data_IF_816035886750
#
_entry.id   IF_816035886750
#
_cell.length_a   1.000
_cell.length_b   1.000
_cell.length_c   1.000
_cell.angle_alpha   90.00
_cell.angle_beta   90.00
_cell.angle_gamma   90.00
#
_symmetry.space_group_name_H-M   'P 1'
#
loop_
_entity.id
_entity.type
_entity.pdbx_description
1 polymer ?
#
# COMPACT_ATOMS: atom_id res chain seq x y z
N UNK A 1 42.14 -68.31 -4.83
CA UNK A 1 42.47 -68.49 -3.29
C UNK A 1 42.12 -67.10 -2.65
N UNK A 2 41.26 -66.67 -2.24
CA UNK A 2 41.35 -65.71 -1.62
C UNK A 2 42.12 -65.21 -0.53
N UNK A 3 42.97 -64.19 -0.52
CA UNK A 3 43.59 -64.22 0.73
C UNK A 3 42.52 -63.06 1.63
N UNK A 4 42.25 -63.93 2.94
CA UNK A 4 41.85 -63.41 3.96
C UNK A 4 41.90 -62.47 4.84
N UNK A 5 42.51 -61.33 4.58
CA UNK A 5 42.32 -59.74 5.25
C UNK A 5 42.11 -59.94 6.78
N UNK A 6 42.77 -60.47 7.75
CA UNK A 6 42.39 -60.43 8.69
C UNK A 6 42.86 -58.77 9.18
N UNK A 7 40.99 -58.47 9.36
CA UNK A 7 40.92 -57.06 9.48
C UNK A 7 41.09 -56.94 11.50
N UNK A 8 42.33 -56.19 12.11
CA UNK A 8 42.06 -56.04 12.99
C UNK A 8 40.96 -55.39 13.87
N UNK A 9 40.29 -56.30 14.88
CA UNK A 9 38.51 -55.70 15.31
C UNK A 9 38.90 -53.95 15.80
N UNK A 10 40.05 -53.73 16.68
CA UNK A 10 40.21 -52.39 16.51
C UNK A 10 39.96 -51.21 15.61
N UNK A 11 40.14 -51.97 14.58
CA UNK A 11 40.51 -50.87 13.33
C UNK A 11 38.74 -50.92 12.96
N UNK A 12 38.05 -52.40 12.77
CA UNK A 12 36.65 -52.44 12.59
C UNK A 12 35.75 -51.38 13.43
N UNK A 13 36.00 -51.61 14.71
CA UNK A 13 35.63 -50.49 15.77
C UNK A 13 35.58 -48.88 15.21
N UNK A 14 37.01 -48.73 14.82
CA UNK A 14 37.11 -47.19 14.67
C UNK A 14 36.44 -47.03 13.52
N UNK A 15 36.40 -48.07 12.70
CA UNK A 15 35.36 -47.50 11.19
C UNK A 15 34.07 -47.14 11.91
N UNK A 16 33.32 -48.28 12.48
CA UNK A 16 32.04 -48.02 12.66
C UNK A 16 31.74 -46.63 13.49
N UNK A 17 32.57 -46.44 14.39
CA UNK A 17 32.39 -44.69 15.39
C UNK A 17 32.38 -43.60 14.15
N UNK A 18 33.32 -43.83 13.51
CA UNK A 18 33.68 -42.57 12.59
C UNK A 18 32.92 -42.86 11.32
N UNK A 19 32.31 -43.66 10.40
CA UNK A 19 30.89 -43.97 10.30
C UNK A 19 29.94 -43.21 10.42
N UNK A 20 29.64 -43.38 11.97
CA UNK A 20 28.35 -42.98 12.89
C UNK A 20 28.60 -41.67 13.04
N UNK A 21 29.89 -40.89 13.21
CA UNK A 21 29.57 -39.96 13.54
C UNK A 21 29.20 -39.14 12.36
N UNK A 22 29.83 -39.65 11.11
CA UNK A 22 29.59 -38.62 9.60
C UNK A 22 28.22 -39.19 9.45
N UNK A 23 27.95 -40.10 9.55
CA UNK A 23 26.35 -40.21 9.61
C UNK A 23 25.73 -39.48 10.34
N UNK A 24 25.62 -39.35 11.38
CA UNK A 24 25.18 -38.37 11.84
C UNK A 24 25.33 -36.97 11.64
N UNK A 25 26.39 -36.34 11.70
CA UNK A 25 26.68 -34.95 11.16
C UNK A 25 25.97 -34.74 10.00
N UNK A 26 25.75 -35.45 9.16
CA UNK A 26 24.85 -35.42 7.60
C UNK A 26 23.26 -34.98 7.95
N UNK A 27 23.43 -36.18 8.52
CA UNK A 27 21.49 -36.23 9.06
C UNK A 27 21.26 -35.27 9.63
N UNK A 28 22.09 -34.58 10.61
CA UNK A 28 21.71 -33.39 11.36
C UNK A 28 21.66 -32.11 10.45
N UNK A 29 23.01 -32.18 9.34
CA UNK A 29 22.46 -30.84 8.54
C UNK A 29 21.61 -31.06 7.42
N UNK A 30 21.36 -32.02 7.30
CA UNK A 30 20.18 -32.02 6.39
C UNK A 30 18.63 -31.56 6.56
N UNK A 31 18.52 -32.07 8.16
CA UNK A 31 17.35 -31.67 8.57
C UNK A 31 17.56 -30.21 9.24
N UNK A 32 18.18 -29.91 9.65
CA UNK A 32 18.17 -28.21 10.12
C UNK A 32 18.28 -27.34 9.04
N UNK A 33 19.04 -27.76 7.53
CA UNK A 33 18.97 -27.39 6.35
C UNK A 33 17.12 -27.04 5.54
N UNK A 34 16.10 -28.17 6.10
CA UNK A 34 15.21 -28.51 5.17
C UNK A 34 14.16 -27.73 6.00
N UNK A 35 14.80 -27.85 7.77
CA UNK A 35 13.91 -26.87 8.73
C UNK A 35 13.70 -25.79 8.38
N UNK A 36 15.02 -25.28 8.07
CA UNK A 36 15.29 -23.46 8.44
C UNK A 36 15.03 -23.02 7.03
N UNK A 37 15.15 -23.54 6.16
CA UNK A 37 14.26 -23.27 4.94
C UNK A 37 13.08 -23.24 4.71
N UNK A 38 12.40 -24.09 5.36
CA UNK A 38 10.47 -24.04 5.56
C UNK A 38 9.80 -22.85 6.34
N UNK A 39 10.92 -22.79 7.50
CA UNK A 39 10.65 -21.62 8.45
C UNK A 39 10.69 -20.57 7.96
N UNK A 40 11.94 -20.01 7.26
CA UNK A 40 12.40 -18.72 7.01
C UNK A 40 10.93 -18.83 5.62
N UNK A 41 10.62 -19.51 4.74
CA UNK A 41 10.21 -19.06 3.47
C UNK A 41 8.35 -18.89 4.20
N UNK A 42 8.28 -19.42 5.38
CA UNK A 42 6.70 -19.37 6.04
C UNK A 42 6.57 -18.16 6.47
N UNK A 43 7.72 -17.70 7.42
CA UNK A 43 7.98 -16.49 7.88
C UNK A 43 8.00 -15.42 7.15
N UNK A 44 8.70 -15.41 5.78
CA UNK A 44 8.90 -14.50 5.14
C UNK A 44 7.11 -13.92 4.18
N UNK A 45 6.89 -15.60 3.65
CA UNK A 45 5.22 -15.38 3.49
C UNK A 45 4.57 -14.33 4.34
N UNK A 46 4.25 -15.14 5.83
CA UNK A 46 3.34 -14.49 6.35
C UNK A 46 3.68 -13.08 6.90
N UNK A 47 4.88 -12.76 6.66
CA UNK A 47 5.47 -10.98 6.96
C UNK A 47 4.87 -10.34 6.00
N UNK A 48 5.15 -10.96 4.62
CA UNK A 48 4.28 -10.25 3.32
C UNK A 48 2.96 -9.88 3.14
N UNK A 49 2.69 -10.75 3.33
CA UNK A 49 1.13 -11.06 3.81
C UNK A 49 0.90 -10.08 4.79
N UNK A 50 1.13 -10.00 5.46
CA UNK A 50 0.72 -8.86 6.78
C UNK A 50 0.92 -7.55 6.23
N UNK A 51 2.03 -7.37 5.47
CA UNK A 51 2.45 -5.77 5.21
C UNK A 51 1.85 -5.52 4.01
N UNK A 52 1.55 -6.34 3.39
CA UNK A 52 -0.09 -5.98 1.73
C UNK A 52 -1.19 -5.51 2.94
N UNK A 53 -1.55 -6.53 3.78
CA UNK A 53 -2.97 -6.68 4.43
C UNK A 53 -2.68 -5.14 5.50
N UNK A 54 -1.60 -4.54 5.86
CA UNK A 54 -1.61 -3.05 6.37
C UNK A 54 -1.32 -2.04 5.21
N UNK A 55 -0.85 -2.15 4.26
CA UNK A 55 -0.70 -1.41 3.37
C UNK A 55 -2.01 -1.32 2.64
N UNK A 56 -2.90 -2.06 2.39
CA UNK A 56 -4.00 -1.77 2.31
C UNK A 56 -5.13 -1.37 2.99
N UNK A 57 -4.83 -1.55 3.88
CA UNK A 57 -5.80 -1.07 5.14
C UNK A 57 -5.31 0.75 5.47
N UNK A 58 -4.12 0.91 5.44
CA UNK A 58 -3.93 2.28 5.36
C UNK A 58 -4.04 2.96 4.08
N UNK A 59 -4.47 2.40 3.02
CA UNK A 59 -4.57 3.61 1.95
C UNK A 59 -6.73 3.48 1.90
N UNK A 60 -6.83 2.48 2.18
CA UNK A 60 -8.42 2.31 2.88
C UNK A 60 -8.58 3.40 3.71
N UNK A 61 -8.08 3.15 4.53
CA UNK A 61 -8.28 4.38 5.60
C UNK A 61 -8.10 5.83 5.47
N UNK A 62 -6.95 6.03 4.45
CA UNK A 62 -6.56 7.67 3.74
C UNK A 62 -8.01 7.90 2.74
N UNK A 63 -8.04 7.00 1.94
CA UNK A 63 -9.56 7.21 0.99
C UNK A 63 -10.69 7.39 1.76
N UNK A 64 -10.84 6.77 2.73
CA UNK A 64 -11.89 7.19 3.77
C UNK A 64 -11.94 8.67 4.28
N UNK A 65 -10.40 9.09 4.90
CA UNK A 65 -10.28 10.39 4.88
C UNK A 65 -10.47 11.36 4.20
N UNK A 66 -10.43 10.95 2.94
CA UNK A 66 -10.40 12.04 1.76
C UNK A 66 -11.54 12.27 1.70
N UNK A 67 -12.64 11.41 1.48
CA UNK A 67 -14.19 11.49 1.28
C UNK A 67 -15.03 12.11 2.57
N UNK A 68 -14.60 11.93 3.79
CA UNK A 68 -15.12 12.29 4.82
C UNK A 68 -14.67 13.78 4.43
N UNK A 69 -13.71 13.81 4.59
CA UNK A 69 -13.00 15.82 4.10
C UNK A 69 -14.16 16.29 3.26
N UNK A 70 -14.30 15.51 2.24
CA UNK A 70 -15.22 16.70 1.07
C UNK A 70 -16.59 16.53 1.09
N UNK A 71 -16.37 15.22 2.01
CA UNK A 71 -18.60 14.89 2.29
C UNK A 71 -18.48 16.50 2.88
N UNK A 72 -17.73 17.08 4.27
CA UNK A 72 -17.44 17.69 5.00
C UNK A 72 -17.37 19.14 3.96
N UNK A 73 -16.85 19.21 3.24
CA UNK A 73 -16.63 20.60 2.41
C UNK A 73 -18.13 20.75 1.56
N UNK A 74 -19.21 19.80 1.12
CA UNK A 74 -19.68 19.66 0.70
C UNK A 74 -21.12 20.42 0.91
N UNK A 75 -20.82 19.80 2.43
CA UNK A 75 -21.97 19.81 3.42
C UNK A 75 -21.59 21.49 4.10
N UNK A 76 -20.28 22.07 4.16
CA UNK A 76 -20.28 23.55 4.35
C UNK A 76 -20.84 24.22 3.29
N UNK A 77 -20.03 24.32 1.58
CA UNK A 77 -20.34 24.61 0.78
C UNK A 77 -21.88 24.75 0.54
N UNK A 78 -22.79 24.16 0.83
CA UNK A 78 -24.10 23.66 0.22
C UNK A 78 -25.03 24.96 2.02
N UNK A 79 -24.28 25.20 3.09
CA UNK A 79 -24.87 25.79 3.69
C UNK A 79 -24.23 27.83 3.67
N UNK A 80 -23.86 27.83 2.48
CA UNK A 80 -23.61 28.94 2.47
C UNK A 80 -23.88 29.61 1.52
N UNK A 81 -24.56 30.88 1.82
CA UNK A 81 -25.88 31.85 1.25
C UNK A 81 -25.48 32.51 0.04
N UNK A 82 -23.86 33.09 -0.01
CA UNK A 82 -23.27 33.66 -0.77
C UNK A 82 -22.15 33.33 -1.56
N UNK A 83 -21.76 34.32 -2.36
CA UNK A 83 -20.50 33.70 -3.65
C UNK A 83 -19.36 34.07 -2.91
N UNK A 84 -19.43 34.81 -1.71
CA UNK A 84 -18.20 35.44 -1.00
C UNK A 84 -17.92 34.11 0.24
N UNK A 85 -18.68 33.61 1.00
CA UNK A 85 -18.54 32.99 2.10
C UNK A 85 -18.54 31.55 1.25
N UNK A 86 -18.99 31.17 0.16
CA UNK A 86 -18.70 30.35 -0.72
C UNK A 86 -17.11 29.85 -1.05
N UNK A 87 -16.76 31.36 -1.74
CA UNK A 87 -15.00 31.04 -1.94
C UNK A 87 -14.12 30.80 -0.91
N UNK A 88 -14.67 31.77 0.57
CA UNK A 88 -14.03 31.55 1.97
C UNK A 88 -13.85 29.91 2.35
N UNK A 89 -14.93 29.30 2.25
CA UNK A 89 -14.78 27.73 2.50
C UNK A 89 -13.91 27.15 1.66
N UNK A 90 -13.94 26.93 0.72
CA UNK A 90 -13.18 26.82 -0.71
C UNK A 90 -11.68 26.46 -0.63
N UNK A 91 -11.72 27.85 -0.33
CA UNK A 91 -9.82 28.58 -0.19
C UNK A 91 -9.67 28.09 0.76
N UNK A 92 -10.04 28.07 2.43
CA UNK A 92 -9.99 27.68 3.57
C UNK A 92 -9.76 26.13 3.49
N UNK A 93 -10.74 25.34 3.05
CA UNK A 93 -10.24 23.82 2.80
C UNK A 93 -9.08 23.36 2.02
N UNK A 94 -8.75 24.37 0.74
CA UNK A 94 -7.42 24.08 -0.04
C UNK A 94 -6.00 24.56 0.93
N UNK A 95 -6.54 25.86 2.00
CA UNK A 95 -5.29 26.01 2.41
C UNK A 95 -4.83 24.98 3.90
N UNK A 96 -5.95 24.20 4.02
CA UNK A 96 -5.49 23.85 5.57
C UNK A 96 -5.70 22.47 5.35
N UNK A 97 -5.70 21.32 4.38
CA UNK A 97 -5.67 20.32 4.08
C UNK A 97 -4.61 20.32 3.17
N UNK A 98 -3.38 19.67 4.03
CA UNK A 98 -2.42 19.45 2.85
C UNK A 98 -2.41 18.30 1.81
N UNK A 99 -3.13 17.78 2.22
CA UNK A 99 -3.29 16.59 0.90
C UNK A 99 -4.59 16.85 -0.08
N UNK A 100 -4.83 18.58 -0.01
CA UNK A 100 -5.86 19.14 -1.15
C UNK A 100 -5.12 19.77 -1.57
N UNK A 101 -4.59 19.76 -2.84
CA UNK A 101 -3.96 20.70 -4.22
C UNK A 101 -4.78 21.76 -4.47
N UNK A 102 -6.08 21.35 -4.72
CA UNK A 102 -6.84 22.68 -5.16
C UNK A 102 -8.74 21.44 -5.09
N UNK A 103 -9.52 22.67 -5.18
CA UNK A 103 -10.75 22.53 -4.91
C UNK A 103 -11.45 23.48 -6.32
N UNK A 104 -12.25 22.44 -7.30
CA UNK A 104 -12.89 23.33 -8.50
C UNK A 104 -14.68 23.41 -8.10
N UNK A 105 -15.38 24.43 -8.41
CA UNK A 105 -16.43 23.96 -8.19
C UNK A 105 -17.53 24.42 -9.15
N UNK A 106 -18.11 23.02 -10.06
CA UNK A 106 -18.46 23.09 -11.08
C UNK A 106 -20.00 23.15 -11.28
N UNK A 107 -20.74 23.62 -11.88
CA UNK A 107 -22.43 23.74 -12.02
C UNK A 107 -22.50 22.62 -12.64
N UNK A 108 -24.18 21.94 -13.11
CA UNK A 108 -24.40 20.35 -13.55
C UNK A 108 -23.73 20.46 -15.13
N UNK A 109 -23.79 21.05 -15.68
CA UNK A 109 -23.19 21.58 -17.28
C UNK A 109 -21.77 21.62 -17.38
N UNK A 110 -20.89 21.44 -15.88
CA UNK A 110 -19.86 21.36 -16.15
C UNK A 110 -18.96 22.89 -16.20
N UNK A 111 -19.70 24.15 -16.25
CA UNK A 111 -19.03 25.38 -16.56
C UNK A 111 -18.34 25.17 -14.77
N UNK A 112 -17.76 25.45 -14.50
CA UNK A 112 -16.51 26.77 -13.99
C UNK A 112 -17.22 27.37 -13.18
N UNK A 113 -17.54 27.68 -11.56
CA UNK A 113 -18.19 28.63 -10.86
C UNK A 113 -17.36 29.11 -10.11
N UNK A 114 -16.36 28.35 -9.58
CA UNK A 114 -15.27 29.02 -8.79
C UNK A 114 -14.34 27.80 -8.77
N UNK A 115 -13.00 28.58 -8.62
CA UNK A 115 -11.46 27.95 -8.56
C UNK A 115 -11.17 28.74 -7.15
N UNK A 116 -11.18 27.56 -5.94
CA UNK A 116 -10.00 27.46 -4.69
C UNK A 116 -8.30 27.98 -5.11
N UNK A 117 -8.02 28.16 -6.13
CA UNK A 117 -6.59 28.07 -6.54
C UNK A 117 -6.36 29.69 -6.03
N UNK A 118 -7.40 30.69 -6.03
CA UNK A 118 -6.59 31.61 -6.55
C UNK A 118 -5.84 32.54 -5.50
N UNK A 119 -5.84 31.92 -4.17
CA UNK A 119 -4.77 32.50 -2.86
C UNK A 119 -4.17 31.41 -2.50
N UNK A 120 -3.58 30.13 -2.98
CA UNK A 120 -2.64 29.30 -2.48
C UNK A 120 -1.52 29.59 -3.18
N UNK A 121 -0.63 29.86 -2.34
CA UNK A 121 1.07 29.92 -2.87
C UNK A 121 1.70 28.16 -3.32
N UNK A 122 1.05 27.51 -2.87
CA UNK A 122 1.26 25.70 -3.19
C UNK A 122 1.34 25.47 -4.45
N UNK A 123 0.02 26.30 -5.61
CA UNK A 123 -0.58 25.42 -6.64
C UNK A 123 -0.15 26.46 -7.22
N UNK A 124 1.18 26.83 -7.96
CA UNK A 124 1.54 27.71 -8.77
C UNK A 124 1.97 27.03 -9.85
N UNK A 125 1.42 25.44 -10.17
CA UNK A 125 1.55 24.65 -11.28
C UNK A 125 0.82 23.67 -11.34
N UNK A 126 -0.45 24.01 -11.12
CA UNK A 126 -1.73 22.92 -11.44
C UNK A 126 -1.75 23.12 -13.38
N UNK A 127 -2.07 22.63 -13.89
CA UNK A 127 -2.26 22.66 -15.40
C UNK A 127 -3.45 23.37 -16.04
N UNK A 128 -3.61 24.73 -16.54
CA UNK A 128 -4.59 24.90 -16.86
C UNK A 128 -5.29 24.32 -17.28
N UNK A 129 -5.13 23.40 -17.46
CA UNK A 129 -6.11 22.29 -18.91
C UNK A 129 -6.56 21.34 -18.21
N UNK A 130 -7.18 21.71 -16.76
CA UNK A 130 -7.62 20.14 -15.72
C UNK A 130 -9.35 20.97 -16.52
N UNK A 131 -9.51 19.64 -17.61
CA UNK A 131 -10.76 19.79 -18.04
C UNK A 131 -12.22 18.57 -17.25
N UNK A 132 -13.36 19.09 -16.87
CA UNK A 132 -14.27 18.57 -15.98
C UNK A 132 -14.41 17.14 -17.49
N UNK A 133 -14.45 15.76 -16.49
CA UNK A 133 -14.62 14.97 -17.07
C UNK A 133 -16.00 14.56 -16.72
N UNK A 134 -16.70 14.65 -18.31
CA UNK A 134 -18.81 14.26 -18.19
C UNK A 134 -18.79 12.50 -18.35
N UNK A 135 -17.66 12.22 -18.35
CA UNK A 135 -17.81 10.57 -18.76
C UNK A 135 -17.47 10.07 -17.14
N UNK A 136 -16.64 10.56 -16.44
CA UNK A 136 -16.38 10.35 -15.32
C UNK A 136 -17.79 10.47 -13.77
N UNK A 137 -18.46 12.00 -14.57
CA UNK A 137 -19.85 12.28 -13.40
C UNK A 137 -21.22 11.37 -13.78
N UNK A 138 -21.19 10.79 -15.24
CA UNK A 138 -22.08 9.50 -15.62
C UNK A 138 -22.31 8.57 -14.32
N UNK A 139 -21.33 8.28 -14.12
CA UNK A 139 -20.91 6.95 -13.46
C UNK A 139 -21.19 6.81 -12.02
N UNK A 140 -21.53 8.09 -11.63
CA UNK A 140 -21.44 8.54 -9.89
C UNK A 140 -22.66 8.07 -9.58
N UNK A 141 -22.33 6.83 -8.46
CA UNK A 141 -23.79 6.25 -7.98
C UNK A 141 -24.12 6.80 -6.54
N UNK A 142 -22.49 6.99 -6.10
CA UNK A 142 -22.49 7.36 -4.58
C UNK A 142 -21.97 8.91 -4.17
N UNK A 143 -22.26 9.78 -5.42
CA UNK A 143 -21.71 11.10 -4.86
C UNK A 143 -20.54 11.78 -5.26
N UNK A 144 -19.67 10.48 -5.25
CA UNK A 144 -18.11 10.65 -5.54
C UNK A 144 -17.68 9.62 -6.60
N UNK A 145 -16.26 10.25 -7.16
CA UNK A 145 -15.64 9.97 -8.23
C UNK A 145 -14.12 9.80 -7.95
N UNK A 146 -13.16 9.11 -8.31
CA UNK A 146 -11.97 8.90 -8.21
C UNK A 146 -11.34 8.29 -9.82
N UNK A 147 -11.15 9.26 -10.42
CA UNK A 147 -10.67 9.37 -11.75
C UNK A 147 -8.85 9.30 -11.50
N UNK A 148 -8.15 8.84 -12.63
CA UNK A 148 -6.94 8.27 -13.00
C UNK A 148 -6.61 9.16 -12.82
N UNK A 149 -5.06 9.91 -12.58
CA UNK A 149 -4.40 11.36 -13.65
C UNK A 149 -4.09 11.19 -14.55
N UNK A 150 -4.36 12.35 -15.50
CA UNK A 150 -4.10 12.21 -16.93
C UNK A 150 -2.68 12.89 -16.99
#
# INVERSE_FOLDING_TARGET
MFKRNKIKLSVLIIAIVVFGVIFSTLASTLFFGIFYKNSMFDSAYVSSKQSVSQANETVSNYVSSIKDKLDNLCAETNSCSDTSSLQNAISTASRLEDDIYCVMLYDMQGNLLLDGNDTNEKVKNIPTNLSFDKDAFSGITDGYAITQPH
#
